data_IF_412492177865
#
_entry.id   IF_412492177865
#
_cell.length_a   1.000
_cell.length_b   1.000
_cell.length_c   1.000
_cell.angle_alpha   90.00
_cell.angle_beta   90.00
_cell.angle_gamma   90.00
#
_symmetry.space_group_name_H-M   'P 1'
#
loop_
_entity.id
_entity.type
_entity.pdbx_description
1 polymer ?
#
# COMPACT_ATOMS: atom_id res chain seq x y z
N UNK A 1 34.61 29.69 6.34
CA UNK A 1 34.85 29.91 4.55
C UNK A 1 35.52 28.59 4.32
N UNK A 2 34.92 27.39 4.06
CA UNK A 2 35.77 26.05 3.72
C UNK A 2 34.78 24.89 3.32
N UNK A 3 34.64 24.93 1.79
CA UNK A 3 34.23 24.41 0.74
C UNK A 3 35.47 23.21 0.18
N UNK A 4 36.12 22.43 0.87
CA UNK A 4 36.87 21.55 -0.12
C UNK A 4 37.06 20.22 0.80
N UNK A 5 36.29 19.12 0.33
CA UNK A 5 37.46 18.05 0.12
C UNK A 5 35.97 16.37 -0.17
N UNK A 6 35.69 16.41 -1.52
CA UNK A 6 35.67 15.48 -2.26
C UNK A 6 35.78 15.22 -3.74
N UNK A 7 36.67 14.40 -3.92
CA UNK A 7 36.94 14.47 -5.00
C UNK A 7 38.29 12.99 -4.40
N UNK A 8 38.48 12.13 -5.60
CA UNK A 8 39.68 10.93 -6.02
C UNK A 8 39.71 10.01 -5.03
N UNK A 9 38.52 8.49 -5.54
CA UNK A 9 39.73 7.40 -5.65
C UNK A 9 38.97 6.78 -6.43
N UNK A 10 39.75 6.62 -7.78
CA UNK A 10 39.47 6.15 -8.87
C UNK A 10 41.23 5.28 -9.41
N UNK A 11 41.74 4.36 -9.69
CA UNK A 11 42.95 3.61 -10.68
C UNK A 11 44.22 3.31 -9.73
N UNK A 12 44.57 2.52 -9.41
CA UNK A 12 45.68 1.80 -9.49
C UNK A 12 45.64 0.05 -8.89
N UNK A 13 45.71 -0.94 -9.35
CA UNK A 13 46.33 -1.55 -10.37
C UNK A 13 46.89 -2.92 -9.95
N UNK A 14 46.99 -3.94 -10.81
CA UNK A 14 47.56 -5.27 -10.75
C UNK A 14 47.93 -5.56 -9.96
N UNK A 15 47.84 -7.27 -9.64
CA UNK A 15 48.78 -8.30 -9.39
C UNK A 15 48.37 -9.16 -9.99
N UNK A 16 48.80 -10.14 -10.97
CA UNK A 16 49.11 -11.73 -10.90
C UNK A 16 47.76 -13.10 -10.61
N UNK A 17 47.85 -13.36 -11.88
CA UNK A 17 47.37 -14.67 -12.37
C UNK A 17 48.27 -15.77 -11.47
N UNK A 18 47.13 -17.09 -11.54
CA UNK A 18 47.71 -18.05 -11.44
C UNK A 18 46.74 -19.24 -11.76
N UNK A 19 46.26 -19.17 -12.28
CA UNK A 19 45.44 -20.95 -13.13
C UNK A 19 44.29 -21.39 -12.06
N UNK A 20 43.22 -21.92 -12.81
CA UNK A 20 42.26 -22.73 -12.45
C UNK A 20 41.12 -22.78 -13.71
N UNK A 21 41.25 -23.50 -14.90
CA UNK A 21 40.39 -23.70 -15.87
C UNK A 21 39.14 -24.57 -15.30
N UNK A 22 37.98 -24.32 -15.08
CA UNK A 22 36.30 -24.92 -15.81
C UNK A 22 35.91 -24.28 -16.81
N UNK A 23 35.40 -24.54 -18.14
CA UNK A 23 34.72 -23.93 -18.46
C UNK A 23 32.95 -23.99 -18.37
N UNK A 24 32.61 -22.91 -17.71
CA UNK A 24 31.06 -22.69 -17.65
C UNK A 24 30.23 -22.36 -19.18
N UNK A 25 29.79 -23.54 -19.28
CA UNK A 25 28.28 -24.12 -20.41
C UNK A 25 27.60 -23.01 -20.28
N UNK A 26 27.45 -22.13 -21.34
CA UNK A 26 26.96 -21.26 -21.62
C UNK A 26 25.18 -22.14 -22.23
N UNK A 27 24.26 -21.85 -20.92
CA UNK A 27 23.15 -22.32 -21.04
C UNK A 27 21.99 -21.28 -22.03
N UNK A 28 21.66 -21.29 -23.11
CA UNK A 28 20.74 -20.21 -23.99
C UNK A 28 19.30 -21.29 -23.47
N UNK A 29 18.64 -20.62 -22.41
CA UNK A 29 17.32 -21.04 -22.23
C UNK A 29 16.15 -20.43 -23.16
N UNK A 30 15.72 -21.08 -24.26
CA UNK A 30 14.58 -20.63 -25.04
C UNK A 30 13.43 -20.40 -23.86
N UNK A 31 12.90 -19.35 -23.74
CA UNK A 31 11.50 -19.32 -22.69
C UNK A 31 10.39 -19.58 -24.29
N UNK A 32 10.03 -20.50 -24.06
CA UNK A 32 8.69 -20.77 -24.75
C UNK A 32 7.23 -19.65 -24.35
N UNK A 33 7.30 -18.86 -25.23
CA UNK A 33 6.08 -17.86 -25.54
C UNK A 33 5.03 -18.85 -25.26
N UNK A 34 4.42 -19.11 -24.22
CA UNK A 34 3.09 -19.43 -24.29
C UNK A 34 2.34 -19.70 -22.69
N UNK A 35 2.29 -18.14 -22.18
CA UNK A 35 1.09 -18.59 -21.11
C UNK A 35 -0.12 -18.39 -21.48
N UNK A 36 -0.67 -20.00 -21.01
CA UNK A 36 -1.95 -19.76 -21.06
C UNK A 36 -3.07 -19.33 -20.07
N UNK A 37 -4.12 -18.28 -20.59
CA UNK A 37 -4.75 -17.37 -19.44
C UNK A 37 -5.18 -18.64 -18.47
N UNK A 38 -4.76 -18.19 -17.23
CA UNK A 38 -5.06 -18.87 -16.05
C UNK A 38 -6.56 -18.30 -15.64
N UNK A 39 -7.48 -19.20 -16.31
CA UNK A 39 -9.16 -19.22 -16.21
C UNK A 39 -9.56 -19.71 -14.93
N UNK A 40 -9.33 -18.97 -13.56
CA UNK A 40 -10.43 -19.18 -12.67
C UNK A 40 -10.80 -18.24 -11.94
N UNK A 41 -11.94 -17.76 -12.06
CA UNK A 41 -13.05 -17.15 -11.92
C UNK A 41 -12.80 -16.51 -10.57
N UNK A 42 -12.48 -15.62 -10.42
CA UNK A 42 -12.29 -14.92 -8.59
C UNK A 42 -13.13 -14.15 -7.98
N UNK A 43 -13.72 -15.52 -7.21
CA UNK A 43 -15.04 -14.95 -6.21
C UNK A 43 -14.60 -13.61 -6.07
N UNK A 44 -15.38 -12.84 -6.74
CA UNK A 44 -16.02 -11.71 -6.15
C UNK A 44 -17.51 -11.24 -6.09
N UNK A 45 -17.79 -10.79 -5.05
CA UNK A 45 -19.17 -10.51 -4.34
C UNK A 45 -18.63 -9.14 -3.54
N UNK A 46 -20.21 -8.80 -3.04
CA UNK A 46 -20.58 -7.99 -2.23
C UNK A 46 -21.39 -8.20 -0.81
N UNK A 47 -20.65 -7.90 0.29
CA UNK A 47 -21.30 -8.05 1.64
C UNK A 47 -22.09 -7.04 2.41
N UNK A 48 -23.02 -6.95 2.65
CA UNK A 48 -23.86 -6.43 3.25
C UNK A 48 -22.95 -6.42 4.89
N UNK A 49 -22.66 -5.27 5.26
CA UNK A 49 -21.92 -5.14 6.10
C UNK A 49 -21.75 -3.88 7.00
N UNK A 50 -22.59 -3.30 7.90
CA UNK A 50 -23.47 -2.22 8.48
C UNK A 50 -24.81 -1.78 7.47
N UNK A 51 -24.39 -0.46 7.76
CA UNK A 51 -25.11 0.39 6.21
C UNK A 51 -24.20 0.18 4.63
N UNK A 52 -23.73 -0.79 4.71
CA UNK A 52 -22.29 -0.60 3.42
C UNK A 52 -22.77 -1.87 2.71
N UNK A 53 -23.04 -2.04 1.13
CA UNK A 53 -22.53 -3.02 0.55
C UNK A 53 -21.17 -3.16 0.15
N UNK A 54 -19.78 -3.67 0.44
CA UNK A 54 -18.89 -3.74 0.69
C UNK A 54 -18.63 -5.09 -0.59
N UNK A 55 -17.74 -4.56 -1.49
CA UNK A 55 -17.23 -5.26 -2.23
C UNK A 55 -15.80 -6.06 -1.81
N UNK A 56 -15.78 -7.69 -2.40
CA UNK A 56 -14.50 -8.00 -1.83
C UNK A 56 -13.81 -8.60 -2.83
N UNK A 57 -12.54 -8.87 -3.26
CA UNK A 57 -12.05 -10.34 -4.12
C UNK A 57 -11.07 -11.05 -3.04
N UNK A 58 -11.57 -12.16 -3.28
CA UNK A 58 -10.49 -12.92 -2.67
C UNK A 58 -9.97 -13.85 -3.49
N UNK A 59 -8.48 -14.19 -3.36
CA UNK A 59 -7.80 -15.56 -4.14
C UNK A 59 -6.74 -16.28 -3.30
N UNK A 60 -6.55 -17.21 -3.48
CA UNK A 60 -5.58 -18.19 -3.35
C UNK A 60 -6.79 -18.50 -2.05
N UNK A 61 -5.92 -19.50 -1.05
CA UNK A 61 -6.02 -21.14 -0.35
C UNK A 61 -5.23 -21.17 0.71
N UNK A 62 -4.35 -20.29 1.21
CA UNK A 62 -3.20 -20.90 1.91
C UNK A 62 -3.77 -19.93 3.07
N UNK A 63 -3.25 -20.98 4.67
CA UNK A 63 -3.94 -20.69 5.92
C UNK A 63 -3.64 -19.42 6.88
N UNK A 64 -3.19 -18.31 6.10
CA UNK A 64 -2.75 -17.28 6.40
C UNK A 64 -3.29 -16.09 5.59
N UNK A 65 -4.54 -15.45 6.25
CA UNK A 65 -5.39 -14.85 5.75
C UNK A 65 -3.90 -13.45 5.34
N UNK A 66 -4.38 -12.23 4.58
CA UNK A 66 -3.72 -11.26 4.19
C UNK A 66 -4.49 -10.32 3.53
N UNK A 67 -4.90 -9.31 4.02
CA UNK A 67 -5.79 -8.58 3.87
C UNK A 67 -5.10 -7.11 2.97
N UNK A 68 -5.60 -6.45 1.82
CA UNK A 68 -4.97 -5.85 0.87
C UNK A 68 -6.34 -4.16 1.00
N UNK A 69 -5.46 -3.24 1.35
CA UNK A 69 -6.03 -2.04 1.86
C UNK A 69 -5.86 -1.24 1.13
N UNK A 70 -6.66 -0.53 -0.26
CA UNK A 70 -5.88 0.53 -1.27
C UNK A 70 -6.05 1.89 -0.75
N UNK A 71 -5.01 2.72 -1.41
CA UNK A 71 -4.79 4.14 -1.20
C UNK A 71 -5.97 5.06 -1.58
N UNK A 72 -5.91 6.12 -1.38
CA UNK A 72 -7.50 7.40 -1.43
C UNK A 72 -8.05 6.78 -3.37
N UNK A 73 -9.07 6.65 -2.79
CA UNK A 73 -9.91 6.57 -4.42
C UNK A 73 -9.87 5.20 -4.63
N UNK A 74 -8.64 4.31 -4.65
CA UNK A 74 -8.51 3.03 -4.95
C UNK A 74 -9.52 1.85 -4.71
N UNK A 75 -9.38 0.47 -5.24
CA UNK A 75 -10.00 -0.56 -5.02
C UNK A 75 -9.11 -1.93 -5.23
N UNK A 76 -9.69 -2.64 -5.10
CA UNK A 76 -9.45 -4.12 -5.24
C UNK A 76 -8.24 -4.09 -6.55
N UNK A 77 -8.49 -4.11 -7.80
CA UNK A 77 -8.03 -4.73 -8.44
C UNK A 77 -7.40 -3.10 -9.42
N UNK A 78 -7.34 -1.60 -8.88
CA UNK A 78 -6.51 -0.44 -9.08
C UNK A 78 -5.44 -0.84 -8.65
N UNK A 79 -5.15 -1.18 -7.63
CA UNK A 79 -4.07 -0.64 -6.25
C UNK A 79 -3.75 -2.17 -6.31
N UNK A 80 -3.78 -3.93 -6.75
CA UNK A 80 -3.26 -4.59 -6.10
C UNK A 80 -3.41 -5.65 -7.00
N UNK A 81 -3.55 -5.15 -8.64
CA UNK A 81 -3.38 -6.05 -9.41
C UNK A 81 -2.55 -7.23 -9.37
N UNK A 82 -1.18 -6.65 -9.35
CA UNK A 82 0.07 -7.35 -9.38
C UNK A 82 -0.06 -8.61 -8.03
N UNK A 83 -0.62 -8.05 -7.35
CA UNK A 83 -0.34 -8.36 -5.60
C UNK A 83 -1.51 -10.09 -5.69
N UNK A 84 -2.40 -9.38 -6.33
CA UNK A 84 -3.58 -10.91 -5.99
C UNK A 84 -3.02 -11.87 -6.94
N UNK A 85 -2.37 -11.48 -8.66
CA UNK A 85 -1.46 -12.41 -9.37
C UNK A 85 -0.46 -12.87 -8.99
N UNK A 86 0.62 -12.56 -7.88
CA UNK A 86 1.95 -12.45 -7.93
C UNK A 86 2.07 -13.19 -6.36
N UNK A 87 1.43 -12.72 -5.31
CA UNK A 87 1.73 -13.12 -3.98
C UNK A 87 1.43 -14.41 -3.82
N UNK A 88 1.91 -15.12 -2.78
CA UNK A 88 1.83 -16.69 -2.82
C UNK A 88 0.54 -17.08 -2.27
N UNK A 89 -0.26 -17.40 -3.24
CA UNK A 89 -2.14 -18.19 -3.07
C UNK A 89 -1.92 -19.48 -2.24
N UNK A 90 -0.94 -20.18 -2.07
CA UNK A 90 -0.54 -21.29 -1.31
C UNK A 90 -0.24 -21.05 -0.10
N UNK A 91 0.15 -20.07 0.24
CA UNK A 91 0.73 -19.56 1.80
C UNK A 91 -0.31 -18.66 2.28
N UNK A 92 -0.90 -17.66 1.47
CA UNK A 92 -2.27 -16.66 1.79
C UNK A 92 -3.24 -17.30 1.49
N UNK A 93 -4.24 -16.40 1.93
CA UNK A 93 -5.69 -16.20 1.68
C UNK A 93 -5.69 -14.99 1.46
N UNK A 94 -5.49 -14.30 0.17
CA UNK A 94 -5.88 -12.99 0.05
C UNK A 94 -7.13 -12.03 -0.47
N UNK A 95 -7.11 -11.33 0.61
CA UNK A 95 -8.18 -10.40 0.47
C UNK A 95 -8.37 -9.08 0.30
N UNK A 96 -9.19 -8.72 -0.85
CA UNK A 96 -8.76 -7.40 -1.33
C UNK A 96 -10.37 -6.55 -1.42
N UNK A 97 -10.52 -5.41 -0.47
CA UNK A 97 -11.42 -4.69 -0.54
C UNK A 97 -12.03 -3.43 -1.33
N UNK A 98 -12.93 -3.20 -1.27
CA UNK A 98 -12.77 -1.54 -1.63
C UNK A 98 -13.99 -0.84 -0.41
N UNK A 99 -13.17 0.10 0.11
CA UNK A 99 -13.52 0.65 1.16
C UNK A 99 -15.51 1.61 0.94
N UNK A 100 -15.78 2.07 1.95
CA UNK A 100 -17.17 2.31 1.27
C UNK A 100 -17.44 3.92 0.50
N UNK A 101 -18.36 3.54 -0.47
CA UNK A 101 -18.16 4.66 -1.57
C UNK A 101 -16.67 4.38 -2.71
N UNK A 102 -15.73 3.67 -2.27
CA UNK A 102 -14.84 3.22 -3.39
C UNK A 102 -15.17 2.32 -4.20
N UNK A 103 -15.16 1.59 -5.51
CA UNK A 103 -14.83 0.82 -6.26
C UNK A 103 -16.49 0.38 -6.13
N UNK A 104 -16.32 -0.88 -6.45
CA UNK A 104 -17.75 -1.68 -6.27
C UNK A 104 -18.62 -1.49 -5.25
N UNK A 105 -17.67 -0.76 -4.36
CA UNK A 105 -18.55 -0.63 -2.66
C UNK A 105 -19.35 0.58 -2.99
N UNK A 106 -20.03 1.20 -3.70
CA UNK A 106 -21.25 1.60 -3.86
C UNK A 106 -22.18 1.48 -4.68
N UNK A 107 -23.68 1.89 -4.18
CA UNK A 107 -23.77 2.77 -3.00
C UNK A 107 -23.27 2.72 -1.66
N UNK A 108 -23.62 3.38 -0.70
CA UNK A 108 -23.41 4.61 -0.99
C UNK A 108 -22.27 5.36 -1.61
N UNK A 109 -22.32 6.45 -1.92
CA UNK A 109 -21.19 7.39 -2.35
C UNK A 109 -20.25 7.69 -1.33
N UNK A 110 -18.90 7.85 -1.69
CA UNK A 110 -18.27 8.56 -0.68
C UNK A 110 -18.47 9.56 0.32
N UNK A 111 -18.25 9.75 1.41
CA UNK A 111 -18.23 10.66 2.29
C UNK A 111 -17.04 10.42 2.99
N UNK A 112 -16.21 11.94 3.34
CA UNK A 112 -14.98 12.20 4.24
C UNK A 112 -15.51 13.07 5.61
N UNK A 113 -16.28 12.33 6.64
CA UNK A 113 -16.09 12.59 7.75
C UNK A 113 -14.45 13.28 8.48
N UNK A 114 -14.00 13.73 9.32
CA UNK A 114 -13.30 13.74 10.00
C UNK A 114 -12.44 12.89 10.55
N UNK A 115 -13.09 11.30 10.98
CA UNK A 115 -13.03 9.92 11.37
C UNK A 115 -13.00 9.59 10.20
N UNK A 116 -13.13 9.27 9.63
CA UNK A 116 -13.74 8.52 7.95
C UNK A 116 -12.58 7.27 8.09
N UNK A 117 -10.54 7.33 8.11
CA UNK A 117 -10.05 6.35 8.59
C UNK A 117 -10.70 5.47 9.45
N UNK A 118 -11.34 5.76 10.66
CA UNK A 118 -11.78 5.20 12.21
C UNK A 118 -12.68 4.76 11.25
N UNK A 119 -13.70 4.78 10.47
CA UNK A 119 -15.03 4.51 10.12
C UNK A 119 -14.66 3.15 9.54
N UNK A 120 -13.77 3.50 8.07
CA UNK A 120 -13.09 2.79 7.32
C UNK A 120 -12.42 1.45 8.37
N UNK A 121 -11.58 1.54 9.35
CA UNK A 121 -10.95 0.51 10.16
C UNK A 121 -12.10 -0.26 10.83
N UNK A 122 -13.23 0.51 11.26
CA UNK A 122 -14.64 -0.43 11.70
C UNK A 122 -15.18 -1.40 11.07
N UNK A 123 -15.36 -0.56 9.70
CA UNK A 123 -16.34 -1.39 8.85
C UNK A 123 -15.32 -2.38 8.01
N UNK A 124 -14.03 -2.53 7.89
CA UNK A 124 -13.10 -4.04 7.03
C UNK A 124 -13.22 -4.75 8.40
N UNK A 125 -13.27 -4.27 9.64
CA UNK A 125 -12.97 -5.83 10.92
C UNK A 125 -14.61 -6.46 11.06
N UNK A 126 -15.62 -5.34 10.56
CA UNK A 126 -16.50 -6.00 10.66
C UNK A 126 -16.57 -6.91 8.99
N UNK A 127 -16.30 -6.30 7.81
CA UNK A 127 -16.15 -7.40 6.67
C UNK A 127 -15.47 -8.15 7.20
N UNK A 128 -14.50 -8.31 7.85
CA UNK A 128 -13.44 -9.64 8.36
C UNK A 128 -13.30 -11.12 9.03
N UNK A 129 -14.82 -9.74 10.00
CA UNK A 129 -15.82 -10.85 11.19
C UNK A 129 -16.63 -11.90 10.16
N UNK A 130 -17.36 -11.03 9.44
CA UNK A 130 -18.37 -11.43 8.86
C UNK A 130 -17.76 -13.09 7.72
N UNK A 131 -17.06 -12.61 7.36
CA UNK A 131 -15.90 -13.73 6.04
C UNK A 131 -15.44 -14.91 7.17
N UNK A 132 -15.86 -14.94 8.38
CA UNK A 132 -14.64 -15.54 9.72
C UNK A 132 -13.58 -15.54 10.20
N UNK A 133 -12.67 -14.57 9.67
CA UNK A 133 -11.37 -14.35 9.73
C UNK A 133 -10.94 -13.66 10.94
N UNK A 134 -10.98 -14.58 12.09
CA UNK A 134 -10.62 -14.28 13.51
C UNK A 134 -9.10 -13.27 13.67
N UNK A 135 -8.38 -13.93 12.82
CA UNK A 135 -6.99 -13.36 12.98
C UNK A 135 -6.31 -13.03 11.62
N UNK A 136 -5.59 -11.65 11.46
CA UNK A 136 -5.46 -12.11 9.74
C UNK A 136 -4.18 -10.96 9.93
N UNK A 137 -3.30 -10.80 8.62
CA UNK A 137 -1.65 -9.66 8.12
C UNK A 137 -2.61 -8.43 7.79
N UNK A 138 -2.29 -7.40 7.53
CA UNK A 138 -3.12 -5.87 6.58
C UNK A 138 -1.65 -6.19 5.81
N UNK A 139 -2.22 -5.41 4.81
CA UNK A 139 -1.11 -4.97 3.98
C UNK A 139 -1.60 -3.45 3.32
N UNK A 140 -1.57 -2.25 3.86
CA UNK A 140 -1.88 -0.85 3.12
C UNK A 140 -1.50 -0.39 2.20
N UNK A 141 -2.02 0.49 1.75
CA UNK A 141 -1.31 1.29 0.51
C UNK A 141 -1.71 2.70 1.28
N UNK A 142 -0.70 3.19 1.01
CA UNK A 142 -1.20 5.02 1.64
C UNK A 142 -2.35 5.19 2.24
N UNK A 143 -3.77 5.39 2.02
CA UNK A 143 -4.84 6.02 3.55
C UNK A 143 -5.17 4.25 3.66
N UNK A 144 -4.91 3.25 2.85
CA UNK A 144 -4.98 2.11 3.56
C UNK A 144 -3.76 1.50 4.30
N UNK A 145 -2.86 2.29 4.59
CA UNK A 145 -1.85 2.23 5.43
C UNK A 145 -2.52 2.66 6.85
N UNK A 146 -2.81 4.19 6.18
CA UNK A 146 -3.25 4.76 7.96
C UNK A 146 -4.99 4.26 8.58
N UNK A 147 -5.28 3.39 7.62
CA UNK A 147 -6.44 2.58 7.85
C UNK A 147 -5.76 1.51 8.62
N UNK A 148 -5.21 0.97 8.53
CA UNK A 148 -4.22 -0.52 8.47
C UNK A 148 -3.79 -0.14 9.99
N UNK A 149 -3.34 0.86 10.03
CA UNK A 149 -2.48 1.32 11.74
C UNK A 149 -3.34 1.27 12.35
N UNK A 150 -4.66 2.05 12.11
CA UNK A 150 -6.06 2.68 12.81
C UNK A 150 -6.46 0.94 13.51
N UNK A 151 -6.58 0.33 12.53
CA UNK A 151 -7.49 -0.68 12.77
C UNK A 151 -6.46 -1.54 13.45
N UNK A 152 -5.29 -1.52 13.38
CA UNK A 152 -3.99 -2.67 14.28
C UNK A 152 -4.47 -2.16 15.99
N UNK A 153 -4.34 -0.54 15.86
CA UNK A 153 -4.69 -0.42 17.26
C UNK A 153 -5.68 -0.24 17.93
N UNK A 154 -7.15 -0.72 17.49
CA UNK A 154 -8.39 -1.02 17.74
C UNK A 154 -8.65 -2.60 18.00
N UNK A 155 -7.72 -3.22 17.34
CA UNK A 155 -8.42 -4.37 17.04
C UNK A 155 -6.87 -5.20 17.36
N UNK A 156 -5.83 -5.08 18.50
CA UNK A 156 -4.93 -5.55 18.78
C UNK A 156 -4.57 -7.08 18.51
N UNK A 157 -5.59 -7.56 18.92
CA UNK A 157 -5.54 -9.47 19.12
C UNK A 157 -6.50 -10.08 17.87
N UNK A 158 -6.59 -9.13 16.93
CA UNK A 158 -6.90 -9.49 15.50
C UNK A 158 -6.10 -9.48 14.50
N UNK A 159 -5.09 -8.39 14.44
CA UNK A 159 -4.46 -8.10 13.62
C UNK A 159 -2.94 -8.55 13.79
N UNK A 160 -2.02 -9.86 12.80
CA UNK A 160 -0.77 -10.82 13.35
C UNK A 160 0.23 -10.04 13.02
N UNK A 161 0.50 -9.41 11.75
CA UNK A 161 1.21 -8.36 11.04
C UNK A 161 0.73 -7.39 10.19
N UNK A 162 1.37 -6.35 9.91
CA UNK A 162 0.84 -5.24 9.49
C UNK A 162 2.30 -4.68 8.64
N UNK A 163 1.77 -4.40 7.56
CA UNK A 163 2.80 -4.00 6.49
C UNK A 163 1.99 -2.67 5.67
N UNK A 164 2.99 -0.99 6.23
CA UNK A 164 2.34 0.28 5.83
C UNK A 164 3.25 0.74 5.06
N UNK A 165 2.43 1.46 4.00
CA UNK A 165 3.58 1.81 3.18
C UNK A 165 3.15 3.13 2.32
N UNK A 166 3.82 4.48 2.10
CA UNK A 166 3.45 5.02 1.84
C UNK A 166 2.53 5.88 2.25
N UNK A 167 2.28 5.78 3.97
CA UNK A 167 1.37 6.05 5.07
C UNK A 167 2.06 7.14 5.84
N UNK A 168 0.79 8.19 6.34
CA UNK A 168 1.42 9.24 7.28
C UNK A 168 0.40 9.28 9.08
N UNK A 169 1.50 9.14 9.51
CA UNK A 169 0.59 9.64 10.97
C UNK A 169 -0.37 10.62 11.30
N UNK A 170 0.05 12.00 10.27
CA UNK A 170 -0.40 13.20 10.39
C UNK A 170 -0.38 14.00 9.43
N UNK A 171 -1.14 15.33 9.44
CA UNK A 171 -1.11 16.11 8.22
C UNK A 171 -0.47 17.19 8.39
N UNK A 172 0.56 18.00 7.60
CA UNK A 172 1.69 19.27 7.66
C UNK A 172 0.91 20.01 6.56
N UNK A 173 1.36 21.47 6.84
CA UNK A 173 1.11 22.14 5.52
C UNK A 173 1.97 21.73 4.21
N UNK A 174 3.02 21.27 4.29
CA UNK A 174 3.53 20.51 3.42
C UNK A 174 2.91 19.58 2.80
N UNK A 175 2.20 18.60 3.33
CA UNK A 175 1.82 17.71 3.03
C UNK A 175 0.34 17.92 2.00
N UNK A 176 -0.29 19.34 2.95
CA UNK A 176 -1.44 19.65 1.99
C UNK A 176 -1.23 20.72 0.88
N UNK A 177 0.14 21.39 0.79
CA UNK A 177 0.46 21.49 -0.97
C UNK A 177 1.06 20.35 -1.77
N UNK A 178 1.62 19.16 -1.08
CA UNK A 178 1.51 18.63 -2.11
C UNK A 178 0.66 17.57 -3.20
N UNK A 179 -0.39 17.37 -2.14
CA UNK A 179 -1.71 16.70 -2.31
C UNK A 179 -2.89 17.96 -2.97
N UNK A 180 -2.86 19.16 -2.92
CA UNK A 180 -3.33 20.38 -3.50
C UNK A 180 -2.72 20.03 -4.97
N UNK A 181 -1.45 20.18 -5.06
CA UNK A 181 -1.20 20.71 -6.41
C UNK A 181 -1.48 19.32 -7.35
N UNK A 182 -1.77 18.42 -6.69
CA UNK A 182 -2.71 17.17 -7.79
C UNK A 182 -4.44 17.52 -7.88
N UNK A 183 -4.71 18.20 -7.24
CA UNK A 183 -6.37 18.35 -6.94
C UNK A 183 -6.67 18.51 -8.70
N UNK A 184 -6.02 19.46 -9.71
CA UNK A 184 -6.97 18.86 -11.05
C UNK A 184 -5.93 17.77 -12.16
N UNK A 185 -6.58 16.84 -11.80
CA UNK A 185 -6.71 15.34 -12.22
C UNK A 185 -6.24 15.63 -13.77
N UNK A 186 -7.25 16.97 -14.50
CA UNK A 186 -6.82 16.93 -15.79
C UNK A 186 -5.27 17.18 -15.93
N UNK A 187 -4.17 17.60 -15.34
CA UNK A 187 -2.91 17.55 -15.51
C UNK A 187 -2.09 16.26 -15.32
N UNK A 188 -3.03 15.16 -15.04
CA UNK A 188 -2.04 13.83 -14.67
C UNK A 188 -2.08 13.18 -15.73
N UNK A 189 -1.03 12.08 -15.98
CA UNK A 189 -0.85 11.69 -17.18
C UNK A 189 -1.54 10.73 -17.42
N UNK A 190 -2.22 10.15 -18.56
CA UNK A 190 -3.59 9.05 -18.50
C UNK A 190 -3.19 8.01 -18.16
N UNK A 191 -2.16 7.58 -18.06
CA UNK A 191 -1.54 6.20 -17.86
C UNK A 191 -2.25 6.49 -15.77
N UNK A 192 -1.98 7.03 -15.15
CA UNK A 192 -2.70 7.83 -14.13
C UNK A 192 -4.27 7.76 -13.78
N UNK A 193 -4.67 8.69 -14.82
CA UNK A 193 -6.58 8.28 -14.77
C UNK A 193 -7.02 7.03 -15.25
N UNK A 194 -6.78 6.70 -16.19
CA UNK A 194 -7.50 5.76 -16.76
C UNK A 194 -7.88 4.80 -16.48
N UNK A 195 -7.34 3.79 -15.24
CA UNK A 195 -7.99 2.78 -14.94
C UNK A 195 -8.93 3.64 -13.58
N UNK A 196 -8.82 4.92 -12.51
CA UNK A 196 -10.09 5.67 -12.11
C UNK A 196 -10.78 6.01 -12.67
N UNK A 197 -11.15 6.94 -13.72
CA UNK A 197 -11.75 7.56 -15.02
C UNK A 197 -12.91 6.33 -15.56
N UNK A 198 -12.13 4.52 -15.86
CA UNK A 198 -13.29 3.65 -16.07
C UNK A 198 -13.87 3.14 -15.09
N UNK A 199 -13.62 3.41 -13.72
CA UNK A 199 -14.20 2.98 -12.56
C UNK A 199 -15.16 4.00 -12.06
N UNK A 200 -14.77 5.30 -11.97
CA UNK A 200 -15.46 6.23 -11.69
C UNK A 200 -16.43 6.96 -12.43
N UNK A 201 -15.99 6.92 -14.03
CA UNK A 201 -16.32 8.21 -15.08
C UNK A 201 -15.42 9.72 -14.27
N UNK A 202 -15.07 10.22 -15.71
CA UNK A 202 -14.10 11.33 -15.67
C UNK A 202 -15.20 12.41 -14.33
N UNK A 203 -15.66 12.44 -14.34
CA UNK A 203 -16.86 14.02 -13.91
C UNK A 203 -16.29 13.58 -12.01
N UNK A 204 -17.03 12.02 -11.82
CA UNK A 204 -17.29 11.56 -10.59
C UNK A 204 -15.61 11.49 -9.88
N UNK A 205 -14.77 11.04 -10.68
CA UNK A 205 -13.69 10.77 -10.57
C UNK A 205 -12.98 11.99 -9.83
N UNK A 206 -13.13 13.52 -10.88
CA UNK A 206 -12.61 14.54 -10.41
C UNK A 206 -13.45 15.21 -9.11
N UNK A 207 -14.81 15.36 -8.54
CA UNK A 207 -15.38 15.25 -7.88
C UNK A 207 -14.45 14.90 -6.35
N UNK A 208 -14.58 13.44 -6.76
CA UNK A 208 -13.81 12.65 -5.60
C UNK A 208 -12.75 12.99 -5.25
N UNK A 209 -11.73 13.34 -6.17
CA UNK A 209 -10.74 13.63 -5.90
C UNK A 209 -10.45 14.92 -5.28
N UNK A 210 -11.22 15.77 -5.87
CA UNK A 210 -11.11 17.36 -5.17
C UNK A 210 -11.97 17.23 -3.31
N UNK A 211 -12.73 16.03 -3.17
CA UNK A 211 -13.44 15.60 -2.12
C UNK A 211 -12.31 15.41 -1.64
N UNK A 212 -11.07 14.33 -1.61
CA UNK A 212 -10.22 14.23 -0.98
C UNK A 212 -9.30 14.85 -0.73
N UNK A 213 -8.78 16.29 -1.24
CA UNK A 213 -7.75 17.28 -1.25
C UNK A 213 -8.50 18.01 0.01
N UNK A 214 -9.99 18.24 0.05
CA UNK A 214 -10.98 18.75 0.81
C UNK A 214 -10.43 18.78 2.15
N UNK A 215 -10.57 17.08 2.67
CA UNK A 215 -10.29 16.60 4.06
C UNK A 215 -9.22 16.96 4.24
N UNK A 216 -8.05 16.78 3.61
CA UNK A 216 -6.92 16.91 4.44
C UNK A 216 -6.48 18.41 4.05
N UNK A 217 -7.17 19.29 3.57
CA UNK A 217 -7.14 20.07 4.26
C UNK A 217 -8.01 20.58 5.39
N UNK A 218 -9.01 19.84 5.89
CA UNK A 218 -9.72 19.73 7.24
C UNK A 218 -9.15 18.91 8.25
N UNK A 219 -8.61 18.04 7.77
CA UNK A 219 -7.82 17.22 9.12
C UNK A 219 -6.48 17.97 9.59
N UNK A 220 -5.96 18.66 8.79
CA UNK A 220 -4.89 20.00 9.76
C UNK A 220 -5.39 20.94 10.15
N UNK A 221 -6.29 21.94 9.48
CA UNK A 221 -7.27 22.62 10.18
C UNK A 221 -7.97 22.64 11.52
N UNK A 222 -8.82 21.62 11.10
CA UNK A 222 -10.10 21.19 12.06
C UNK A 222 -9.38 20.00 12.73
N UNK A 223 -8.53 18.92 12.61
CA UNK A 223 -7.91 18.16 13.54
C UNK A 223 -6.78 17.95 13.67
N UNK A 224 -6.04 19.36 13.80
CA UNK A 224 -4.46 19.81 13.96
C UNK A 224 -3.97 18.86 13.71
N UNK A 225 -3.68 18.40 12.52
CA UNK A 225 -2.85 17.46 11.37
C UNK A 225 -2.84 16.06 12.06
N UNK A 226 -4.17 15.75 12.94
CA UNK A 226 -4.35 14.30 13.98
C UNK A 226 -5.11 13.50 12.61
N UNK A 227 -3.87 12.40 12.45
CA UNK A 227 -4.91 11.12 11.75
C UNK A 227 -4.44 9.60 12.37
N UNK A 228 -3.12 9.44 12.67
CA UNK A 228 -3.23 8.35 13.79
C UNK A 228 -2.68 8.23 14.61
N UNK A 229 -1.52 9.06 15.13
CA UNK A 229 -0.58 9.18 16.35
C UNK A 229 -0.45 8.99 17.26
N UNK A 230 -2.39 8.98 18.05
CA UNK A 230 -2.27 8.56 19.21
C UNK A 230 -3.17 6.96 19.18
N UNK A 231 -2.62 6.35 17.95
CA UNK A 231 -2.98 4.81 18.06
C UNK A 231 -1.48 3.94 17.76
N UNK A 232 -0.48 4.29 17.16
CA UNK A 232 0.72 4.39 17.14
C UNK A 232 1.41 3.27 18.39
N UNK A 233 1.32 4.26 19.26
CA UNK A 233 1.99 3.08 20.52
C UNK A 233 0.66 2.10 20.58
N UNK A 234 -0.25 1.71 20.43
CA UNK A 234 -1.28 0.92 20.70
C UNK A 234 -0.89 -0.24 19.81
N UNK A 235 -0.40 -0.21 18.70
CA UNK A 235 -0.18 -1.68 17.44
C UNK A 235 0.84 -2.14 18.59
N UNK A 236 0.14 -3.17 18.67
CA UNK A 236 0.96 -4.89 19.50
C UNK A 236 1.93 -5.78 18.40
N UNK A 237 1.08 -5.75 16.88
CA UNK A 237 1.98 -6.36 16.04
C UNK A 237 3.15 -5.85 15.74
N UNK A 238 4.27 -7.22 14.94
CA UNK A 238 4.65 -6.76 14.15
C UNK A 238 4.59 -5.87 13.10
N UNK A 239 5.58 -4.78 12.84
CA UNK A 239 4.81 -4.05 11.43
C UNK A 239 6.09 -3.88 10.62
N UNK A 240 6.07 -3.80 9.20
CA UNK A 240 7.09 -3.71 7.96
C UNK A 240 6.65 -2.14 7.64
N UNK A 241 7.41 -1.36 7.94
CA UNK A 241 6.95 0.22 7.02
C UNK A 241 8.12 -0.07 5.98
N UNK A 242 7.18 0.26 4.81
CA UNK A 242 7.92 0.26 3.55
C UNK A 242 7.77 1.69 2.68
N UNK A 243 9.04 2.06 2.12
CA UNK A 243 9.07 3.47 1.68
C UNK A 243 9.63 3.68 0.54
N UNK A 244 9.10 4.46 -0.18
CA UNK A 244 9.91 4.83 -2.10
C UNK A 244 11.18 6.36 -1.48
N UNK A 245 11.61 5.56 -1.41
CA UNK A 245 13.49 6.77 -1.38
C UNK A 245 12.95 7.92 -2.36
N UNK A 246 12.19 8.46 -2.74
CA UNK A 246 11.63 9.38 -4.27
C UNK A 246 9.84 9.15 -4.34
N UNK A 247 9.56 9.24 -3.22
CA UNK A 247 7.90 9.53 -3.37
C UNK A 247 7.73 11.07 -3.22
N UNK A 248 7.08 11.20 -4.10
CA UNK A 248 6.48 12.50 -3.96
C UNK A 248 5.29 13.20 -3.21
N UNK A 249 4.73 12.50 -3.15
CA UNK A 249 3.30 12.40 -2.20
C UNK A 249 3.58 12.23 -0.69
N UNK A 250 4.45 11.39 -0.57
CA UNK A 250 4.58 11.29 0.97
C UNK A 250 6.39 11.59 1.58
N UNK A 251 6.45 12.84 2.07
CA UNK A 251 7.72 12.15 2.51
C UNK A 251 8.38 11.62 3.43
N UNK A 252 9.75 11.29 3.45
CA UNK A 252 10.41 9.57 4.07
C UNK A 252 10.17 10.42 5.71
N UNK A 253 9.80 11.41 6.06
CA UNK A 253 10.03 11.70 7.35
C UNK A 253 8.36 11.27 8.04
N UNK A 254 7.89 11.13 7.46
CA UNK A 254 6.43 10.31 8.20
C UNK A 254 6.74 8.89 8.44
N UNK A 255 7.75 7.93 7.22
CA UNK A 255 7.97 6.83 7.63
C UNK A 255 9.22 6.81 8.88
N UNK A 256 9.68 7.96 8.91
CA UNK A 256 10.52 7.56 10.05
C UNK A 256 10.35 7.87 11.23
N UNK A 257 8.97 8.86 11.35
CA UNK A 257 7.72 9.25 12.61
C UNK A 257 7.28 7.56 13.12
N UNK A 258 6.75 7.18 12.07
CA UNK A 258 5.88 5.64 12.03
C UNK A 258 7.28 4.64 13.10
N UNK A 259 8.23 4.69 11.88
CA UNK A 259 9.78 3.39 12.98
C UNK A 259 9.57 4.05 13.90
N UNK A 260 9.75 5.27 14.79
CA UNK A 260 10.02 5.47 15.77
C UNK A 260 8.43 5.28 17.07
N UNK A 261 7.44 5.16 16.81
CA UNK A 261 6.54 5.22 17.34
C UNK A 261 5.72 4.43 17.43
N UNK A 262 6.14 2.88 16.34
CA UNK A 262 5.64 1.74 16.19
C UNK A 262 6.32 0.92 16.84
N UNK A 263 6.44 0.26 17.90
CA UNK A 263 7.63 -0.48 19.13
C UNK A 263 7.89 -1.72 17.97
N UNK A 264 7.53 -2.38 17.47
CA UNK A 264 8.29 -3.37 16.68
C UNK A 264 8.06 -3.12 15.47
N UNK A 265 8.42 -1.96 15.23
CA UNK A 265 8.51 -1.90 13.67
C UNK A 265 10.02 -1.91 12.87
N UNK A 266 9.76 -2.05 11.29
CA UNK A 266 11.45 -2.25 11.03
C UNK A 266 11.15 -1.45 9.70
N UNK A 267 11.86 -0.48 8.59
CA UNK A 267 11.96 -0.08 7.43
C UNK A 267 12.26 -0.97 6.79
N UNK A 268 11.71 -1.02 5.33
CA UNK A 268 12.37 -1.37 4.05
C UNK A 268 12.11 -0.01 3.15
N UNK A 269 13.11 0.21 2.82
CA UNK A 269 13.12 1.01 1.68
C UNK A 269 13.68 0.59 0.53
N UNK A 270 13.08 1.26 -0.28
CA UNK A 270 13.13 1.33 -1.80
C UNK A 270 13.59 2.55 -2.27
N UNK A 271 14.86 2.14 -2.71
CA UNK A 271 15.50 3.88 -2.93
C UNK A 271 15.36 4.75 -4.08
N UNK A 272 15.09 3.50 -4.99
CA UNK A 272 14.31 4.36 -5.93
C UNK A 272 12.84 3.66 -6.67
N UNK A 273 12.07 3.73 -5.63
CA UNK A 273 10.59 3.45 -4.95
C UNK A 273 10.13 5.01 -5.42
N UNK A 274 8.93 5.24 -5.62
CA UNK A 274 7.79 6.44 -5.58
C UNK A 274 6.82 5.77 -5.09
N UNK A 275 5.78 6.44 -4.86
CA UNK A 275 4.38 6.18 -4.70
C UNK A 275 4.05 5.04 -4.63
N UNK A 276 3.66 4.50 -6.38
CA UNK A 276 3.57 3.05 -6.43
C UNK A 276 4.26 2.15 -6.73
N UNK A 277 5.41 2.18 -5.53
CA UNK A 277 6.13 0.62 -5.49
C UNK A 277 6.02 -0.32 -5.37
N UNK A 278 5.22 -0.60 -4.95
CA UNK A 278 4.52 -1.99 -5.30
C UNK A 278 3.92 -2.67 -6.33
N UNK A 279 3.27 -1.31 -7.28
CA UNK A 279 3.71 -1.51 -8.86
C UNK A 279 4.68 -1.92 -9.71
N UNK A 280 5.77 -0.52 -9.62
CA UNK A 280 6.91 -0.62 -10.18
C UNK A 280 8.06 -1.64 -10.09
N UNK A 281 8.06 -1.93 -8.63
CA UNK A 281 9.05 -3.12 -7.77
C UNK A 281 8.06 -4.16 -7.46
N UNK A 282 7.09 -4.77 -8.09
CA UNK A 282 6.37 -5.57 -7.24
C UNK A 282 6.31 -6.61 -7.01
N UNK A 283 7.93 -7.27 -7.86
CA UNK A 283 8.64 -8.95 -7.21
C UNK A 283 9.47 -8.51 -6.00
N UNK A 284 10.28 -7.44 -6.47
CA UNK A 284 10.87 -7.05 -4.69
C UNK A 284 9.95 -7.18 -4.05
N UNK A 285 8.95 -5.98 -4.11
CA UNK A 285 7.81 -5.54 -2.73
C UNK A 285 7.37 -7.22 -2.43
N UNK A 286 7.00 -7.84 -3.16
CA UNK A 286 6.14 -9.02 -2.67
C UNK A 286 7.00 -10.27 -2.51
N UNK A 287 8.64 -10.22 -2.57
CA UNK A 287 9.10 -10.99 -1.70
C UNK A 287 9.35 -10.39 -0.19
N UNK A 288 9.57 -9.01 -0.08
CA UNK A 288 10.09 -8.31 0.86
C UNK A 288 8.48 -8.80 2.42
N UNK A 289 7.26 -8.49 1.44
CA UNK A 289 6.03 -8.60 1.85
C UNK A 289 5.94 -10.18 1.77
N UNK A 290 6.32 -11.37 1.06
CA UNK A 290 6.74 -12.53 2.15
C UNK A 290 6.96 -13.01 3.06
N UNK A 291 8.08 -12.73 2.80
CA UNK A 291 9.55 -13.03 4.03
C UNK A 291 8.46 -12.43 5.54
N UNK A 292 8.45 -11.31 5.27
CA UNK A 292 8.19 -10.58 6.07
C UNK A 292 7.15 -11.25 6.90
N UNK A 293 5.65 -12.08 6.23
CA UNK A 293 4.86 -12.29 6.69
C UNK A 293 4.44 -13.79 7.23
N UNK A 294 5.54 -14.25 6.72
CA UNK A 294 5.31 -15.73 7.67
C UNK A 294 6.50 -15.89 8.34
N UNK A 295 7.65 -15.04 8.78
CA UNK A 295 8.76 -14.63 9.79
C UNK A 295 7.84 -15.29 11.16
#
# INVERSE_FOLDING_TARGET
>A
TTMSQFSAFAKTGLFGRLLGRQPYFCGFVRYSTSLKPATTSTPRFCLDVLDYKIHVEIVGNGPRPVVLLPGAIGSSRTDFGPQLEKLNQRLFTIIAWDPPGYGFSRPPERTFPIDFYHRDARVLAEVLHKLGHKQYSLVGWSDGANTGMILAAMYPERVQKLVAFGGNAFVTEHDVQLLEATRNIDKWSEKMRASMEALYGTDNFRQLWSSYCDIYQDLLHKNHGEVCRKELPLIKCPTLIVQGGKDPLVPMHHALYLLQHIAKAKLFLVPDGKHNLHFKYADEFNKAVTEFLIS
#
